data_IF_291232537001
#
_entry.id   IF_291232537001
#
_cell.length_a   1.000
_cell.length_b   1.000
_cell.length_c   1.000
_cell.angle_alpha   90.00
_cell.angle_beta   90.00
_cell.angle_gamma   90.00
#
_symmetry.space_group_name_H-M   'P 1'
#
loop_
_entity.id
_entity.type
_entity.pdbx_description
1 polymer ?
#
# COMPACT_ATOMS: atom_id res chain seq x y z
N UNK A 1 20.03 18.03 37.11
CA UNK A 1 19.58 16.91 36.58
C UNK A 1 20.16 16.31 35.18
N UNK A 2 20.53 14.86 35.80
CA UNK A 2 21.21 14.11 35.13
C UNK A 2 20.73 13.36 34.22
N UNK A 3 21.47 14.01 33.11
CA UNK A 3 20.84 13.25 31.44
C UNK A 3 21.61 11.96 31.50
N UNK A 4 21.56 10.67 32.03
CA UNK A 4 21.95 9.35 32.00
C UNK A 4 22.34 8.76 30.69
N UNK A 5 23.70 8.76 30.29
CA UNK A 5 24.21 8.37 29.43
C UNK A 5 23.43 7.39 28.48
N UNK A 6 23.44 7.34 27.40
CA UNK A 6 22.55 6.50 26.21
C UNK A 6 23.95 5.74 25.87
N UNK A 7 24.14 4.77 26.53
CA UNK A 7 25.25 3.44 25.89
C UNK A 7 24.92 2.10 26.30
N UNK A 8 24.68 1.43 24.76
CA UNK A 8 24.72 0.65 24.56
C UNK A 8 23.78 0.24 23.08
N UNK A 9 23.84 -0.09 22.14
CA UNK A 9 23.22 -0.78 20.74
C UNK A 9 22.18 -1.16 20.88
N UNK A 10 21.06 -1.23 20.60
CA UNK A 10 20.15 -2.23 19.60
C UNK A 10 19.05 -1.33 19.85
N UNK A 11 18.60 -0.62 18.89
CA UNK A 11 17.04 -0.18 18.34
C UNK A 11 16.81 -1.38 17.26
N UNK A 12 16.20 -2.04 17.61
CA UNK A 12 16.06 -3.51 16.80
C UNK A 12 14.95 -3.40 15.60
N UNK A 13 14.61 -1.87 15.91
CA UNK A 13 14.36 -1.20 14.55
C UNK A 13 14.92 0.25 14.23
N UNK A 14 15.12 0.68 13.17
CA UNK A 14 15.30 2.28 13.15
C UNK A 14 15.27 2.49 11.64
N UNK A 15 15.32 3.83 11.22
CA UNK A 15 14.95 4.02 9.64
C UNK A 15 16.01 4.39 9.12
N UNK A 16 16.75 4.12 8.10
CA UNK A 16 18.55 4.14 7.82
C UNK A 16 18.48 5.09 6.92
N UNK A 17 17.53 5.29 6.15
CA UNK A 17 17.78 6.54 4.89
C UNK A 17 16.34 6.26 4.86
N UNK A 18 15.85 7.56 3.92
CA UNK A 18 14.70 8.41 3.27
C UNK A 18 14.68 8.69 2.23
N UNK A 19 14.09 8.47 0.96
CA UNK A 19 14.62 8.77 -0.57
C UNK A 19 13.16 9.32 -0.87
N UNK A 20 12.83 10.55 -2.09
CA UNK A 20 11.90 11.01 -2.73
C UNK A 20 10.80 9.35 -3.04
N UNK A 21 11.38 8.26 -3.26
CA UNK A 21 10.56 6.73 -3.74
C UNK A 21 10.20 6.22 -2.38
N UNK A 22 10.45 6.09 -1.22
CA UNK A 22 10.44 5.30 -0.08
C UNK A 22 11.60 5.52 1.12
N UNK A 23 11.79 4.60 2.39
CA UNK A 23 12.65 4.75 3.06
C UNK A 23 13.12 3.63 3.79
N UNK A 24 14.17 3.45 3.58
CA UNK A 24 15.10 1.85 4.02
C UNK A 24 14.48 1.64 5.55
N UNK A 25 14.12 0.59 6.41
CA UNK A 25 14.05 0.32 7.87
C UNK A 25 14.94 -1.25 8.21
N UNK A 26 15.90 -0.75 9.32
CA UNK A 26 16.52 -2.10 9.37
C UNK A 26 15.48 -2.49 10.78
N UNK A 27 15.22 -3.72 10.26
CA UNK A 27 14.44 -4.51 11.77
C UNK A 27 15.23 -5.51 12.09
N UNK A 28 15.92 -5.72 13.06
CA UNK A 28 16.96 -6.49 13.91
C UNK A 28 18.17 -6.50 13.00
N UNK A 29 18.33 -7.26 11.93
CA UNK A 29 19.77 -7.65 11.36
C UNK A 29 19.05 -7.17 9.72
N UNK A 30 18.09 -7.04 9.27
CA UNK A 30 17.42 -6.97 8.11
C UNK A 30 16.84 -6.19 7.63
N UNK A 31 17.38 -5.21 6.52
CA UNK A 31 16.56 -3.94 5.90
C UNK A 31 15.75 -4.27 4.77
N UNK A 32 14.84 -3.26 4.98
CA UNK A 32 13.75 -3.39 4.44
C UNK A 32 13.26 -2.38 3.40
N UNK A 33 12.65 -1.92 2.08
CA UNK A 33 12.83 -1.17 2.01
C UNK A 33 11.17 -0.89 1.59
N UNK A 34 10.75 0.33 1.80
CA UNK A 34 9.14 0.69 2.35
C UNK A 34 9.04 1.36 0.64
N UNK A 35 8.63 1.25 -0.34
CA UNK A 35 8.34 2.17 -1.23
C UNK A 35 6.95 2.79 -0.95
N UNK A 36 7.26 3.76 -1.38
CA UNK A 36 5.79 5.07 -1.42
C UNK A 36 4.82 5.00 -2.41
N UNK A 37 5.29 3.90 -3.70
CA UNK A 37 4.00 3.37 -4.81
C UNK A 37 2.99 3.06 -3.89
N UNK A 38 3.74 1.84 -2.62
CA UNK A 38 2.55 0.82 -2.12
C UNK A 38 2.20 1.55 -1.35
N UNK A 39 2.79 2.37 -0.38
CA UNK A 39 2.30 2.93 0.95
C UNK A 39 2.66 4.27 0.85
N UNK A 40 1.51 5.33 -0.05
CA UNK A 40 1.31 5.95 0.13
C UNK A 40 1.13 7.28 1.21
N UNK A 41 0.99 6.89 2.29
CA UNK A 41 0.75 7.12 3.20
C UNK A 41 1.59 7.98 3.86
N UNK A 42 2.67 7.41 3.56
CA UNK A 42 4.17 8.29 3.80
C UNK A 42 4.66 9.23 3.46
N UNK A 43 4.53 9.33 2.03
CA UNK A 43 4.67 10.49 1.08
C UNK A 43 4.52 11.60 1.68
N UNK A 44 3.52 12.20 2.69
CA UNK A 44 3.23 13.66 3.10
C UNK A 44 3.49 13.42 4.41
N UNK A 45 4.52 12.52 5.18
CA UNK A 45 5.20 12.77 6.04
C UNK A 45 6.21 13.10 6.64
N UNK A 46 6.61 13.66 7.69
CA UNK A 46 8.07 13.94 7.80
C UNK A 46 8.99 13.13 8.10
N UNK A 47 10.00 13.54 8.23
CA UNK A 47 11.47 12.60 8.73
C UNK A 47 10.99 12.00 10.09
N UNK A 48 10.74 13.28 11.04
CA UNK A 48 10.96 12.64 12.43
C UNK A 48 9.27 11.93 12.35
N UNK A 49 8.20 11.81 11.70
CA UNK A 49 7.26 11.16 12.22
C UNK A 49 7.55 9.66 11.78
N UNK A 50 8.17 9.46 9.95
CA UNK A 50 8.66 8.63 9.74
C UNK A 50 9.89 7.83 10.80
N UNK A 51 10.65 8.43 11.08
CA UNK A 51 11.53 7.86 11.91
C UNK A 51 11.21 7.55 13.04
N UNK A 52 10.11 7.81 13.96
CA UNK A 52 9.15 7.45 15.36
C UNK A 52 8.53 6.31 14.84
N UNK A 53 9.17 5.03 14.29
CA UNK A 53 8.65 4.04 14.43
C UNK A 53 8.84 2.97 15.28
N UNK A 54 7.59 2.38 16.18
CA UNK A 54 7.83 1.52 17.16
C UNK A 54 7.55 -0.13 16.72
N UNK A 55 8.34 -0.87 17.16
CA UNK A 55 7.83 -2.39 16.95
C UNK A 55 6.72 -3.18 18.10
N UNK A 56 5.44 -2.53 17.46
CA UNK A 56 4.44 -3.12 18.67
C UNK A 56 4.33 -4.88 18.28
N UNK A 57 4.86 -5.66 18.26
CA UNK A 57 4.91 -6.76 17.64
C UNK A 57 6.30 -7.43 17.08
N UNK A 58 7.10 -8.16 16.91
CA UNK A 58 8.18 -9.00 16.16
C UNK A 58 7.47 -8.92 14.77
N UNK A 59 6.56 -8.87 14.31
CA UNK A 59 6.17 -8.18 12.84
C UNK A 59 5.05 -7.28 12.34
N UNK A 60 4.84 -6.83 13.44
CA UNK A 60 4.38 -5.71 13.16
C UNK A 60 4.73 -4.49 13.89
N UNK A 61 5.07 -3.51 12.41
CA UNK A 61 5.58 -1.81 12.57
C UNK A 61 4.09 -0.73 13.14
N UNK A 62 4.19 -0.14 13.91
CA UNK A 62 3.41 0.78 14.20
C UNK A 62 4.23 2.53 14.15
N UNK A 63 3.39 3.29 13.47
CA UNK A 63 3.91 4.72 13.54
C UNK A 63 2.81 5.80 14.61
N UNK A 64 3.23 5.79 15.46
CA UNK A 64 1.71 6.51 16.41
C UNK A 64 1.89 8.06 16.27
N UNK A 65 2.84 8.85 15.19
CA UNK A 65 2.45 10.06 15.34
C UNK A 65 1.84 10.19 13.62
N UNK A 66 1.64 8.75 13.23
CA UNK A 66 0.84 9.09 11.87
C UNK A 66 -0.32 8.08 12.03
N UNK A 67 -0.75 7.24 12.89
CA UNK A 67 -1.87 6.39 12.95
C UNK A 67 -1.91 5.32 12.09
N UNK A 68 0.01 4.33 11.69
CA UNK A 68 -0.22 3.79 10.72
C UNK A 68 -0.05 2.77 11.63
N UNK A 69 -0.23 1.54 11.17
CA UNK A 69 -0.11 0.44 11.50
C UNK A 69 0.90 -0.62 10.47
N UNK A 70 1.78 -1.46 10.16
CA UNK A 70 2.83 -2.06 8.78
C UNK A 70 2.94 -3.50 9.14
N UNK A 71 2.37 -4.73 8.63
CA UNK A 71 3.13 -5.83 9.14
C UNK A 71 4.02 -6.08 8.43
N UNK A 72 5.27 -6.62 8.76
CA UNK A 72 6.76 -6.77 8.15
C UNK A 72 6.29 -7.41 6.84
N UNK A 73 5.36 -9.17 6.89
CA UNK A 73 5.09 -9.58 6.20
C UNK A 73 4.80 -8.53 4.91
N UNK A 74 3.84 -7.83 5.27
CA UNK A 74 3.60 -6.90 3.33
C UNK A 74 5.03 -6.23 3.28
N UNK A 75 5.76 -6.14 3.68
CA UNK A 75 6.71 -5.35 2.99
C UNK A 75 7.46 -6.75 2.21
N UNK A 76 7.66 -7.62 3.07
CA UNK A 76 8.22 -9.17 2.08
C UNK A 76 7.25 -9.72 0.56
N UNK A 77 6.41 -9.71 0.88
CA UNK A 77 4.88 -9.84 0.13
C UNK A 77 3.95 -9.03 -0.18
N UNK A 78 4.47 -8.04 -0.91
CA UNK A 78 3.68 -6.48 -0.84
C UNK A 78 2.32 -6.95 -1.87
N UNK A 79 2.21 -8.09 -2.83
CA UNK A 79 1.44 -9.11 -3.98
C UNK A 79 0.28 -9.19 -2.65
N UNK A 80 0.77 -9.79 -1.72
CA UNK A 80 -0.32 -10.65 -1.28
C UNK A 80 -1.32 -9.85 0.00
N UNK A 81 -1.02 -8.18 0.00
CA UNK A 81 -1.46 -6.98 0.71
C UNK A 81 -1.48 -6.29 -0.39
N UNK A 82 -2.90 -6.05 -1.48
CA UNK A 82 -2.45 -4.80 -2.18
C UNK A 82 -3.51 -3.77 -0.72
N UNK A 83 -2.71 -2.66 -0.31
CA UNK A 83 -2.77 -2.03 0.47
C UNK A 83 -3.40 -0.60 -0.36
N UNK A 84 -3.52 -0.66 -1.25
CA UNK A 84 -3.69 0.31 -2.47
C UNK A 84 -5.20 -0.33 -2.63
N UNK A 85 -6.19 0.01 -2.26
CA UNK A 85 -7.37 -0.48 -3.10
C UNK A 85 -7.56 -0.05 -4.67
N UNK A 86 -6.90 -1.09 -5.20
CA UNK A 86 -7.62 -0.54 -7.02
C UNK A 86 -8.99 -0.02 -7.36
N UNK A 87 -8.91 0.96 -7.17
CA UNK A 87 -10.55 1.52 -7.88
C UNK A 87 -10.32 0.73 -8.89
N UNK A 88 -11.09 -0.43 -9.19
CA UNK A 88 -11.00 -1.37 -10.79
C UNK A 88 -11.44 0.08 -11.05
N UNK A 89 -10.60 0.34 -12.75
CA UNK A 89 -11.21 1.37 -13.31
C UNK A 89 -12.53 0.71 -14.11
N UNK A 90 -13.73 1.32 -13.45
CA UNK A 90 -15.08 1.11 -13.81
C UNK A 90 -14.97 1.07 -15.00
N UNK A 91 -14.93 -0.05 -16.14
CA UNK A 91 -15.40 -0.03 -17.09
C UNK A 91 -16.20 0.10 -17.45
N UNK A 92 -16.20 1.18 -18.27
CA UNK A 92 -17.32 1.80 -19.07
C UNK A 92 -17.72 0.58 -19.98
N UNK A 93 -19.42 -0.22 -19.59
CA UNK A 93 -19.45 -1.28 -20.04
C UNK A 93 -19.81 -0.18 -21.35
N UNK A 94 -19.83 -0.22 -22.40
CA UNK A 94 -20.36 0.97 -23.34
C UNK A 94 -21.56 -0.38 -23.55
N UNK A 95 -22.51 0.58 -23.42
CA UNK A 95 -24.35 -0.40 -23.82
C UNK A 95 -23.62 -0.50 -25.02
N UNK A 96 -23.94 -1.73 -25.47
CA UNK A 96 -23.77 -2.08 -27.20
C UNK A 96 -25.11 -1.71 -27.39
N UNK A 97 -26.08 -1.20 -28.58
CA UNK A 97 -27.32 -1.18 -28.81
C UNK A 97 -27.50 -2.56 -29.54
N UNK A 98 -28.98 -2.85 -28.63
CA UNK A 98 -29.37 -4.36 -29.43
C UNK A 98 -29.57 -4.32 -30.60
N UNK A 99 -29.08 -5.82 -30.75
CA UNK A 99 -28.48 -6.13 -32.20
C UNK A 99 -30.31 -5.67 -32.84
N UNK A 100 -30.46 -5.33 -33.82
CA UNK A 100 -31.68 -5.17 -34.65
C UNK A 100 -32.38 -6.70 -35.50
N UNK A 101 -33.11 -7.21 -34.70
CA UNK A 101 -33.48 -8.72 -34.81
C UNK A 101 -34.38 -8.40 -36.06
N UNK A 102 -33.84 -8.48 -37.35
CA UNK A 102 -34.66 -8.92 -38.67
C UNK A 102 -35.64 -10.33 -38.93
N UNK A 103 -36.64 -9.85 -38.33
CA UNK A 103 -37.86 -10.95 -38.69
C UNK A 103 -38.27 -10.84 -39.30
N UNK A 104 -38.12 -11.94 -40.32
CA UNK A 104 -38.80 -12.32 -41.57
C UNK A 104 -40.13 -12.79 -41.41
N UNK A 105 -41.18 -12.42 -42.24
CA UNK A 105 -41.89 -13.53 -43.17
C UNK A 105 -43.86 -13.61 -42.30
N UNK A 106 -44.35 -13.54 -43.20
CA UNK A 106 -45.39 -13.93 -43.53
C UNK A 106 -46.23 -13.27 -44.08
N UNK A 107 -47.50 -13.56 -45.48
CA UNK A 107 -47.34 -14.57 -46.67
C UNK A 107 -48.61 -14.22 -47.25
N UNK A 108 -48.68 -14.67 -48.46
CA UNK A 108 -50.18 -14.70 -49.37
C UNK A 108 -50.48 -13.89 -50.00
N UNK A 109 -50.65 -13.06 -51.82
CA UNK A 109 -50.79 -14.47 -52.08
C UNK A 109 -52.95 -14.59 -52.13
N UNK A 110 -52.76 -14.06 -53.56
CA UNK A 110 -54.43 -14.26 -54.49
C UNK A 110 -54.84 -12.91 -54.29
N UNK A 111 -55.27 -11.99 -55.23
CA UNK A 111 -56.05 -12.44 -56.57
C UNK A 111 -55.73 -10.78 -57.45
#
# INVERSE_FOLDING_TARGET
MKSETLGRHTSQIEVTNVSPHGFWILIEERELFVPFGEFPWFRESSIREIANVQLSSPHHLHWPDLDIDLAVESLDHPEKFPLVSRVQPVVKRRLEPPPAHGGAGKKRGKR
#
